data_IF_944773115187
#
_entry.id   IF_944773115187
#
_cell.length_a   1.000
_cell.length_b   1.000
_cell.length_c   1.000
_cell.angle_alpha   90.00
_cell.angle_beta   90.00
_cell.angle_gamma   90.00
#
_symmetry.space_group_name_H-M   'P 1'
#
loop_
_entity.id
_entity.type
_entity.pdbx_description
1 polymer ?
#
# COMPACT_ATOMS: atom_id res chain seq x y z
N UNK A 1 -4.35 -29.04 20.54
CA UNK A 1 -3.33 -27.73 20.45
C UNK A 1 -2.86 -27.32 19.24
N UNK A 2 -3.59 -26.77 18.40
CA UNK A 2 -3.31 -26.10 16.52
C UNK A 2 -2.69 -24.92 17.01
N UNK A 3 -1.89 -24.59 16.67
CA UNK A 3 -0.40 -23.63 16.54
C UNK A 3 -1.04 -22.64 15.44
N UNK A 4 -1.01 -21.54 16.55
CA UNK A 4 -1.65 -20.54 15.53
C UNK A 4 -0.53 -19.91 14.82
N UNK A 5 -0.19 -20.31 13.33
CA UNK A 5 0.50 -19.87 12.41
C UNK A 5 0.28 -18.04 12.92
N UNK A 6 1.65 -17.60 13.43
CA UNK A 6 1.65 -16.12 13.53
C UNK A 6 1.54 -15.42 11.84
N UNK A 7 0.96 -14.36 11.92
CA UNK A 7 1.08 -14.33 10.29
C UNK A 7 2.67 -13.63 10.04
N UNK A 8 3.40 -14.28 8.86
CA UNK A 8 4.73 -13.79 9.08
C UNK A 8 5.14 -12.46 7.79
N UNK A 9 5.72 -11.61 9.46
CA UNK A 9 5.57 -9.95 9.11
C UNK A 9 5.83 -10.19 7.44
N UNK A 10 4.09 -9.81 6.86
CA UNK A 10 4.35 -8.68 5.66
C UNK A 10 5.88 -8.22 5.61
N UNK A 11 6.58 -8.31 4.68
CA UNK A 11 7.48 -7.04 3.56
C UNK A 11 6.54 -6.06 3.49
N UNK A 12 6.84 -4.94 4.14
CA UNK A 12 6.40 -3.67 3.59
C UNK A 12 7.65 -2.88 3.83
N UNK A 13 7.37 -2.20 2.36
CA UNK A 13 8.31 -0.96 2.26
C UNK A 13 7.94 0.60 2.75
N UNK A 14 8.60 1.51 3.80
CA UNK A 14 8.31 3.13 3.70
C UNK A 14 8.58 3.51 2.33
N UNK A 15 7.73 4.32 1.88
CA UNK A 15 7.92 5.22 1.18
C UNK A 15 7.41 7.07 1.30
N UNK A 16 8.86 7.59 1.43
CA UNK A 16 8.44 8.77 1.60
C UNK A 16 7.67 10.20 0.53
N UNK A 17 7.19 11.15 0.73
CA UNK A 17 6.25 11.53 0.47
C UNK A 17 7.21 12.63 -0.02
N UNK A 18 7.41 13.56 -1.19
CA UNK A 18 8.27 14.72 -1.44
C UNK A 18 7.07 15.81 -1.35
N UNK A 19 7.70 17.17 -1.71
CA UNK A 19 7.17 17.95 -1.86
C UNK A 19 6.21 18.64 -2.98
N UNK A 20 6.72 17.44 -4.35
CA UNK A 20 5.68 17.38 -5.63
C UNK A 20 4.78 16.68 -5.33
N UNK A 21 4.40 15.92 -4.29
CA UNK A 21 2.99 14.81 -4.22
C UNK A 21 2.04 15.58 -3.16
N UNK A 22 2.59 17.08 -2.55
CA UNK A 22 1.69 17.60 -2.04
C UNK A 22 0.32 18.20 -3.13
N UNK A 23 -0.61 17.72 -2.16
CA UNK A 23 -2.17 18.12 -2.80
C UNK A 23 -2.50 16.98 -3.54
N UNK A 24 -1.63 15.67 -3.77
CA UNK A 24 -1.82 14.66 -4.15
C UNK A 24 -3.24 13.71 -3.47
N UNK A 25 -4.31 13.07 -4.23
CA UNK A 25 -4.93 12.13 -3.66
C UNK A 25 -3.78 11.15 -3.34
N UNK A 26 -4.32 10.47 -1.95
CA UNK A 26 -3.62 9.38 -1.52
C UNK A 26 -4.06 7.91 -2.80
N UNK A 27 -4.80 7.79 -3.10
CA UNK A 27 -5.10 6.81 -3.86
C UNK A 27 -4.39 6.88 -5.37
N UNK A 28 -4.23 8.49 -6.05
CA UNK A 28 -3.21 8.99 -6.97
C UNK A 28 -1.98 8.42 -7.08
N UNK A 29 -1.59 8.51 -5.65
CA UNK A 29 -0.05 8.67 -5.25
C UNK A 29 -0.06 6.59 -5.00
N UNK A 30 -0.66 6.03 -4.15
CA UNK A 30 -0.53 4.38 -3.92
C UNK A 30 -0.33 3.59 -5.81
N UNK A 31 -1.62 4.57 -6.29
CA UNK A 31 -1.27 3.37 -8.17
C UNK A 31 -0.01 3.96 -8.49
N UNK A 32 0.41 5.12 -8.30
CA UNK A 32 1.51 5.47 -9.06
C UNK A 32 2.70 4.76 -8.42
N UNK A 33 2.61 4.41 -7.18
CA UNK A 33 3.74 3.47 -6.34
C UNK A 33 3.64 2.03 -6.77
N UNK A 34 2.37 1.72 -7.06
CA UNK A 34 2.19 0.14 -7.14
C UNK A 34 1.39 -0.54 -8.72
N UNK A 35 2.13 0.19 -9.50
CA UNK A 35 2.21 -0.22 -11.12
C UNK A 35 1.82 -1.48 -11.73
N UNK A 36 0.30 -2.07 -12.24
CA UNK A 36 0.05 -2.76 -12.36
C UNK A 36 -0.83 -3.74 -11.43
N UNK A 37 -0.63 -3.00 -10.30
CA UNK A 37 -1.90 -3.68 -8.99
C UNK A 37 -3.17 -3.03 -9.80
N UNK A 38 -4.31 -3.59 -9.48
CA UNK A 38 -5.73 -3.28 -10.12
C UNK A 38 -6.44 -1.64 -8.90
N UNK A 39 -7.29 -1.00 -9.53
CA UNK A 39 -7.40 0.25 -8.87
C UNK A 39 -8.29 -0.61 -7.68
N UNK A 40 -9.52 -1.63 -7.95
CA UNK A 40 -9.83 -2.32 -7.12
C UNK A 40 -9.33 -2.39 -5.79
N UNK A 41 -8.36 -3.42 -5.75
CA UNK A 41 -7.39 -3.72 -4.87
C UNK A 41 -6.97 -2.40 -3.68
N UNK A 42 -6.84 -1.46 -4.17
CA UNK A 42 -6.12 -0.43 -3.83
C UNK A 42 -7.33 0.41 -2.41
N UNK A 43 -8.46 0.56 -3.78
CA UNK A 43 -9.61 0.99 -3.10
C UNK A 43 -10.23 0.25 -2.19
N UNK A 44 -9.88 -1.29 -1.62
CA UNK A 44 -10.27 -2.15 -0.55
C UNK A 44 -9.96 -1.95 0.81
N UNK A 45 -8.29 -1.55 0.49
CA UNK A 45 -7.72 -0.87 2.02
C UNK A 45 -7.57 0.57 2.45
N UNK A 46 -7.93 1.35 1.45
CA UNK A 46 -8.27 2.50 1.66
C UNK A 46 -9.74 2.27 2.14
#
# INVERSE_FOLDING_TARGET
>A
MSAHREPSRATARSVEVDADAAGQRLDNFVMRALRGVPPSRVYRLL
#
